data_IF_689424265044
#
_entry.id   IF_689424265044
#
_cell.length_a   1.000
_cell.length_b   1.000
_cell.length_c   1.000
_cell.angle_alpha   90.00
_cell.angle_beta   90.00
_cell.angle_gamma   90.00
#
_symmetry.space_group_name_H-M   'P 1'
#
loop_
_entity.id
_entity.type
_entity.pdbx_description
1 polymer ?
#
# COMPACT_ATOMS: atom_id res chain seq x y z
N UNK A 1 15.07 8.35 12.13
CA UNK A 1 15.36 9.31 11.30
C UNK A 1 14.16 9.10 9.91
N UNK A 2 13.24 10.34 10.02
CA UNK A 2 12.00 10.49 9.10
C UNK A 2 12.55 10.44 7.92
N UNK A 3 12.53 9.42 7.31
CA UNK A 3 13.11 9.76 5.36
C UNK A 3 11.72 9.63 5.02
N UNK A 4 11.38 11.27 4.75
CA UNK A 4 10.82 11.77 3.59
C UNK A 4 10.85 11.07 2.35
N UNK A 5 10.36 10.03 2.12
CA UNK A 5 10.40 9.29 0.98
C UNK A 5 9.87 10.17 0.11
N UNK A 6 10.06 10.63 -1.11
CA UNK A 6 9.60 11.30 -2.15
C UNK A 6 9.12 10.18 -3.18
N UNK A 7 7.65 10.28 -3.30
CA UNK A 7 6.87 9.60 -4.23
C UNK A 7 7.38 9.77 -5.71
N UNK A 8 8.06 10.49 -6.33
CA UNK A 8 8.82 10.20 -7.87
C UNK A 8 9.72 9.39 -7.86
N UNK A 9 11.08 9.32 -6.53
CA UNK A 9 11.97 8.39 -6.34
C UNK A 9 11.14 6.68 -6.39
N UNK A 10 10.00 6.70 -5.52
CA UNK A 10 9.25 5.22 -5.18
C UNK A 10 8.86 5.35 -7.02
N UNK A 11 8.30 5.65 -7.32
CA UNK A 11 7.54 5.49 -8.96
C UNK A 11 8.47 5.20 -9.58
N UNK A 12 10.22 5.61 -9.63
CA UNK A 12 11.21 5.21 -10.54
C UNK A 12 11.77 4.03 -10.04
N UNK A 13 11.12 3.24 -9.02
CA UNK A 13 12.41 2.04 -8.60
C UNK A 13 13.94 2.75 -8.25
N UNK A 14 14.11 4.45 -7.92
CA UNK A 14 15.76 4.18 -7.89
C UNK A 14 16.13 4.33 -6.61
N UNK A 15 15.34 3.87 -5.84
CA UNK A 15 15.47 3.70 -4.44
C UNK A 15 15.86 2.42 -4.12
N UNK A 16 16.74 2.17 -3.19
CA UNK A 16 16.79 1.02 -2.13
C UNK A 16 15.31 0.16 -1.54
N UNK A 17 14.73 1.13 -1.39
CA UNK A 17 13.05 0.52 -1.11
C UNK A 17 12.42 -0.29 -2.14
N UNK A 18 12.78 -0.44 -3.55
CA UNK A 18 12.05 -1.02 -4.43
C UNK A 18 11.50 -2.34 -4.12
N UNK A 19 12.24 -3.27 -3.38
CA UNK A 19 11.95 -4.21 -2.78
C UNK A 19 10.50 -4.05 -2.05
N UNK A 20 10.24 -3.09 -1.46
CA UNK A 20 8.82 -2.87 -0.59
C UNK A 20 7.96 -2.34 -1.14
N UNK A 21 7.58 -1.89 -2.27
CA UNK A 21 6.81 -0.96 -3.15
C UNK A 21 5.86 -2.15 -3.85
N UNK A 22 4.64 -2.18 -3.56
CA UNK A 22 3.68 -2.54 -4.45
C UNK A 22 2.39 -1.78 -5.05
N UNK A 23 2.30 -2.17 -6.67
CA UNK A 23 1.89 -1.34 -7.13
C UNK A 23 0.38 -1.54 -7.57
N UNK A 24 -0.65 -1.41 -7.49
CA UNK A 24 -2.34 -2.08 -7.96
C UNK A 24 -2.96 -0.77 -8.51
N UNK A 25 -3.21 -1.07 -9.49
CA UNK A 25 -4.15 -0.79 -10.49
C UNK A 25 -5.30 -0.19 -10.09
N UNK A 26 -5.50 -0.88 -9.31
CA UNK A 26 -7.04 -0.71 -8.83
C UNK A 26 -7.13 -0.82 -7.24
N UNK A 27 -8.27 -1.31 -6.60
CA UNK A 27 -8.83 -1.71 -5.13
C UNK A 27 -9.19 -3.11 -5.82
N UNK A 28 -8.40 -3.85 -4.82
CA UNK A 28 -9.05 -4.91 -4.58
C UNK A 28 -8.53 -6.00 -3.11
N UNK A 29 -9.55 -5.84 -2.76
CA UNK A 29 -9.70 -5.79 -0.45
C UNK A 29 -8.71 -6.93 -0.55
N UNK A 30 -8.41 -8.59 -1.08
CA UNK A 30 -8.19 -9.52 -1.10
C UNK A 30 -6.85 -9.70 -1.64
N UNK A 31 -6.83 -9.18 -2.73
CA UNK A 31 -5.46 -8.69 -3.29
C UNK A 31 -3.90 -7.92 -2.19
N UNK A 32 -5.00 -7.27 -1.67
CA UNK A 32 -4.01 -5.64 -1.16
C UNK A 32 -3.99 -6.51 0.06
N UNK A 33 -5.01 -6.99 0.66
CA UNK A 33 -4.55 -7.40 2.45
C UNK A 33 -4.09 -8.78 2.18
N UNK A 34 -3.54 -9.30 1.29
CA UNK A 34 -2.87 -10.66 0.91
C UNK A 34 -1.56 -9.70 0.92
N UNK A 35 -1.18 -8.80 0.20
CA UNK A 35 0.55 -8.04 0.43
C UNK A 35 0.83 -7.68 1.43
N UNK A 36 -0.20 -7.01 2.06
CA UNK A 36 0.39 -6.41 3.68
C UNK A 36 0.59 -7.59 4.76
N UNK A 37 0.08 -8.55 4.49
CA UNK A 37 -0.01 -9.88 5.10
C UNK A 37 1.70 -10.62 4.91
N UNK A 38 1.78 -10.33 3.81
CA UNK A 38 3.36 -10.92 2.58
C UNK A 38 4.27 -9.27 3.58
N UNK A 39 4.14 -8.64 3.29
CA UNK A 39 4.75 -7.10 4.00
C UNK A 39 4.63 -7.36 5.48
N UNK A 40 3.66 -7.61 6.08
CA UNK A 40 4.21 -8.19 8.14
C UNK A 40 4.37 -9.41 8.15
N UNK A 41 4.84 -10.56 7.38
CA UNK A 41 5.43 -11.59 7.73
C UNK A 41 6.49 -11.71 7.04
N UNK A 42 7.14 -10.94 6.70
CA UNK A 42 8.27 -10.55 6.03
C UNK A 42 9.69 -10.90 7.28
N UNK A 43 10.51 -12.20 6.87
CA UNK A 43 10.91 -12.60 8.34
C UNK A 43 11.73 -12.40 8.41
N UNK A 44 12.84 -11.68 7.40
CA UNK A 44 13.92 -10.71 7.73
C UNK A 44 14.00 -9.50 8.27
N UNK A 45 12.63 -9.09 9.06
CA UNK A 45 12.58 -8.17 10.19
C UNK A 45 13.38 -6.29 9.67
N UNK A 46 13.31 -6.02 8.58
CA UNK A 46 13.90 -5.00 7.74
C UNK A 46 13.05 -3.43 7.39
N UNK A 47 11.74 -3.81 7.95
CA UNK A 47 11.22 -2.86 8.52
C UNK A 47 9.87 -2.42 7.29
N UNK A 48 8.89 -3.22 7.33
CA UNK A 48 7.45 -2.55 6.57
C UNK A 48 7.33 -2.62 5.07
N UNK A 49 6.40 -2.15 4.10
CA UNK A 49 6.10 -1.92 3.02
C UNK A 49 4.92 -0.57 2.35
N UNK A 50 5.30 -0.49 1.47
CA UNK A 50 4.18 0.32 0.97
C UNK A 50 3.49 0.00 -0.12
N UNK A 51 1.95 -0.28 -0.33
CA UNK A 51 1.43 -0.03 -1.31
C UNK A 51 0.66 1.08 -1.76
N UNK A 52 0.79 1.41 -3.64
CA UNK A 52 0.41 2.81 -3.90
C UNK A 52 -0.68 1.98 -4.69
N UNK A 53 -2.03 2.16 -4.49
CA UNK A 53 -3.36 2.24 -5.43
C UNK A 53 -3.92 2.98 -6.17
N UNK A 54 -3.77 2.99 -7.80
CA UNK A 54 -4.38 3.80 -8.87
C UNK A 54 -2.96 3.27 -9.42
N UNK A 55 -1.89 3.00 -9.31
CA UNK A 55 -0.75 2.54 -10.23
C UNK A 55 -0.70 1.42 -10.90
N UNK A 56 -0.41 1.51 -12.76
CA UNK A 56 -0.28 0.24 -13.10
C UNK A 56 1.09 0.47 -13.06
N UNK A 57 1.88 -0.89 -12.83
CA UNK A 57 3.04 -1.76 -13.15
C UNK A 57 3.40 -2.12 -14.18
N UNK A 58 4.61 -1.94 -15.20
CA UNK A 58 5.22 -2.30 -16.34
C UNK A 58 6.25 -2.55 -15.93
N UNK A 59 7.16 -4.09 -16.03
CA UNK A 59 8.56 -3.73 -15.67
C UNK A 59 9.16 -3.69 -14.41
N UNK A 60 8.34 -3.93 -13.71
CA UNK A 60 8.51 -3.18 -11.79
C UNK A 60 8.88 -1.93 -11.88
N UNK A 61 8.38 -1.05 -12.55
CA UNK A 61 8.52 0.65 -12.85
C UNK A 61 7.25 1.08 -12.86
N UNK A 62 6.49 2.21 -12.24
CA UNK A 62 5.22 3.16 -12.44
C UNK A 62 5.31 3.28 -14.04
N UNK A 63 4.58 2.65 -14.52
CA UNK A 63 3.49 3.16 -15.55
C UNK A 63 3.31 4.52 -15.75
N UNK A 64 3.57 5.25 -16.55
CA UNK A 64 3.27 6.99 -16.81
C UNK A 64 3.01 6.97 -17.78
N UNK A 65 1.67 7.65 -18.34
CA UNK A 65 1.27 8.77 -17.28
C UNK A 65 0.28 7.51 -16.45
N UNK A 66 0.48 8.12 -14.87
CA UNK A 66 -0.69 7.16 -13.81
C UNK A 66 -1.55 7.16 -14.32
N UNK A 67 -2.74 6.17 -13.55
CA UNK A 67 -3.99 6.29 -14.37
C UNK A 67 -4.68 6.89 -13.07
N UNK A 68 -4.42 6.91 -11.95
CA UNK A 68 -5.14 7.51 -10.56
C UNK A 68 -6.11 6.89 -10.45
N UNK A 69 -6.63 7.49 -9.24
CA UNK A 69 -8.10 7.04 -8.70
C UNK A 69 -8.98 8.24 -8.84
N UNK A 70 -10.24 8.40 -8.96
CA UNK A 70 -11.02 9.42 -8.72
C UNK A 70 -11.37 10.01 -7.21
N UNK A 71 -11.88 11.17 -6.87
CA UNK A 71 -11.97 11.23 -5.41
C UNK A 71 -13.16 10.41 -4.61
N UNK A 72 -13.81 9.84 -5.72
CA UNK A 72 -15.48 9.02 -5.36
C UNK A 72 -14.82 7.53 -4.87
N UNK A 73 -13.71 6.79 -5.51
CA UNK A 73 -12.88 5.59 -5.61
C UNK A 73 -12.16 6.08 -4.51
N UNK A 74 -12.03 6.98 -4.07
CA UNK A 74 -10.76 6.71 -2.81
C UNK A 74 -11.43 7.58 -1.66
N UNK A 75 -12.65 7.41 -1.78
CA UNK A 75 -13.58 7.51 -0.59
C UNK A 75 -14.16 6.41 -0.40
N UNK A 76 -14.33 5.96 -0.85
CA UNK A 76 -14.83 4.07 -0.93
C UNK A 76 -14.09 3.34 -0.48
N UNK A 77 -12.88 3.54 -1.05
CA UNK A 77 -11.59 2.67 -0.89
C UNK A 77 -11.17 3.10 0.91
N UNK A 78 -11.14 4.11 1.06
CA UNK A 78 -10.96 4.20 2.63
C UNK A 78 -11.92 3.79 3.65
N UNK A 79 -13.52 4.06 2.92
CA UNK A 79 -14.34 3.96 3.91
C UNK A 79 -14.56 2.04 4.29
N UNK A 80 -14.03 0.94 2.82
CA UNK A 80 -13.76 -0.07 2.89
C UNK A 80 -13.24 -0.72 3.77
N UNK A 81 -11.66 0.32 3.73
CA UNK A 81 -10.57 0.08 4.36
C UNK A 81 -10.29 -0.10 5.65
N UNK A 82 -11.39 1.28 6.03
CA UNK A 82 -11.92 1.50 7.86
C UNK A 82 -12.55 -0.18 8.01
N UNK A 83 -13.79 -0.16 6.97
CA UNK A 83 -13.99 -2.02 7.38
C UNK A 83 -13.19 -2.59 8.14
N UNK A 84 -12.51 -3.23 7.06
CA UNK A 84 -11.63 -3.88 6.81
C UNK A 84 -10.69 -4.54 8.07
N UNK A 85 -9.97 -2.64 8.42
CA UNK A 85 -9.29 -3.33 9.33
C UNK A 85 -9.77 -3.35 10.25
N UNK A 86 -10.65 -2.82 11.15
CA UNK A 86 -11.71 -3.37 12.17
C UNK A 86 -11.93 -4.82 12.18
N UNK A 87 -12.02 -5.72 10.87
CA UNK A 87 -12.16 -7.03 10.82
C UNK A 87 -10.91 -7.66 11.64
N UNK A 88 -9.42 -6.80 12.05
CA UNK A 88 -8.46 -7.74 12.31
C UNK A 88 -7.66 -6.81 13.80
N UNK A 89 -7.70 -8.45 14.46
CA UNK A 89 -7.05 -8.09 15.69
C UNK A 89 -5.64 -8.51 16.24
N UNK A 90 -4.89 -7.58 16.91
CA UNK A 90 -5.50 -6.12 17.26
C UNK A 90 -6.04 -5.49 16.07
N UNK A 91 -6.64 -4.23 16.34
CA UNK A 91 -7.06 -3.44 15.27
C UNK A 91 -6.12 -2.79 14.38
N UNK A 92 -6.00 -3.20 12.69
CA UNK A 92 -4.89 -2.05 12.47
C UNK A 92 -5.20 -1.06 11.91
N UNK A 93 -4.07 0.19 12.04
CA UNK A 93 -4.34 1.28 11.79
C UNK A 93 -3.25 1.55 10.91
N UNK A 94 -3.48 1.27 9.48
CA UNK A 94 -2.79 1.82 8.47
C UNK A 94 -2.62 3.36 8.73
N UNK A 95 -1.44 4.04 7.93
CA UNK A 95 -1.52 5.12 7.68
C UNK A 95 -1.36 5.31 6.21
N UNK A 96 -2.64 5.92 5.37
CA UNK A 96 -3.25 6.31 4.22
C UNK A 96 -2.69 7.69 3.74
N UNK A 97 -2.25 7.96 2.98
CA UNK A 97 -1.72 9.05 2.39
C UNK A 97 -2.30 9.28 0.88
N UNK A 98 -2.76 10.13 0.74
CA UNK A 98 -3.23 10.77 -0.75
C UNK A 98 -2.18 11.65 -0.79
N UNK A 99 -2.12 10.88 -2.54
CA UNK A 99 -0.29 11.77 -2.81
C UNK A 99 -1.30 11.99 -4.51
N UNK A 100 -0.94 13.60 -5.13
CA UNK A 100 -0.85 13.85 -6.16
C UNK A 100 0.25 13.97 -7.01
N UNK A 101 -0.03 13.08 -8.36
CA UNK A 101 1.39 12.40 -9.29
C UNK A 101 0.73 12.49 -10.32
N UNK A 102 1.80 13.39 -11.72
CA UNK A 102 1.26 13.31 -12.96
C UNK A 102 -0.56 13.96 -13.07
N UNK A 103 -0.71 14.85 -11.96
CA UNK A 103 -2.00 15.36 -11.87
C UNK A 103 -3.19 14.24 -11.35
N UNK A 104 -2.94 13.17 -11.24
CA UNK A 104 -3.62 12.46 -10.31
C UNK A 104 -3.60 11.97 -9.54
N UNK A 105 -4.31 11.65 -8.64
CA UNK A 105 -4.68 11.23 -7.05
C UNK A 105 -4.71 9.78 -7.09
N UNK A 106 -2.96 9.51 -5.97
CA UNK A 106 -3.40 7.95 -6.01
C UNK A 106 -3.22 7.84 -4.37
N UNK A 107 -3.69 6.51 -3.75
CA UNK A 107 -3.44 6.14 -2.65
C UNK A 107 -2.48 5.52 -2.13
N UNK A 108 -1.79 6.18 -0.85
CA UNK A 108 -0.47 5.37 -0.51
C UNK A 108 -0.68 4.92 0.68
N UNK A 109 -0.27 3.18 0.61
CA UNK A 109 -0.80 3.20 1.83
C UNK A 109 0.82 2.62 2.86
N UNK A 110 1.17 2.89 4.19
CA UNK A 110 2.28 2.28 4.60
C UNK A 110 2.33 1.42 5.86
N UNK A 111 3.12 0.55 5.15
CA UNK A 111 2.56 -0.69 6.49
C UNK A 111 3.63 -0.45 7.29
N UNK A 112 3.48 -0.41 8.58
CA UNK A 112 4.94 -0.58 9.59
C UNK A 112 5.11 -1.57 10.09
N UNK A 113 6.39 -2.31 10.32
CA UNK A 113 6.86 -3.57 10.75
C UNK A 113 5.75 -3.69 12.31
N UNK A 114 5.66 -3.39 13.08
CA UNK A 114 4.41 -3.42 14.24
C UNK A 114 3.34 -4.18 14.33
N UNK A 115 3.47 -4.76 12.86
CA UNK A 115 1.53 -4.96 12.88
C UNK A 115 1.90 -6.89 12.54
N UNK A 116 2.87 -7.26 13.09
CA UNK A 116 3.40 -8.70 12.50
C UNK A 116 2.25 -10.07 13.41
N UNK A 117 1.59 -9.79 14.17
CA UNK A 117 0.57 -10.56 15.00
C UNK A 117 -0.62 -10.75 14.10
N UNK A 118 -1.32 -9.52 13.59
CA UNK A 118 -2.64 -9.41 13.69
C UNK A 118 -3.40 -9.90 12.12
N UNK A 119 -2.79 -10.60 11.12
CA UNK A 119 -3.20 -10.64 9.46
C UNK A 119 -3.15 -11.93 9.65
N UNK A 120 -2.60 -12.96 10.36
CA UNK A 120 -2.19 -14.00 10.22
C UNK A 120 -3.56 -14.98 9.84
N UNK A 121 -4.42 -14.45 11.34
CA UNK A 121 -5.85 -15.26 11.65
C UNK A 121 -7.57 -15.10 10.78
N UNK A 122 -7.23 -14.26 9.98
CA UNK A 122 -8.46 -14.32 9.59
C UNK A 122 -8.84 -14.39 8.27
N UNK A 123 -7.68 -13.82 6.97
CA UNK A 123 -7.90 -14.49 5.55
C UNK A 123 -6.93 -15.90 5.18
N UNK A 124 -6.67 -16.63 5.83
CA UNK A 124 -6.02 -17.84 5.68
C UNK A 124 -7.28 -19.29 5.89
N UNK A 125 -8.55 -19.08 6.15
CA UNK A 125 -9.16 -19.99 6.34
C UNK A 125 -10.43 -20.11 5.12
#
# INVERSE_FOLDING_TARGET
>A
MSLHINIEDLLNARSVESERLEFKEGWNPDAIYRSICAFANDFENVGGGNILIGVEEENGIAKRPIIGLSISKIASIQKEMIGYNNLINPVYHPKLLIETVDGQQILSNSIRSSVYFAVRLKYFN
#
